data_IF_513544054247
#
_entry.id   IF_513544054247
#
_cell.length_a   1.000
_cell.length_b   1.000
_cell.length_c   1.000
_cell.angle_alpha   90.00
_cell.angle_beta   90.00
_cell.angle_gamma   90.00
#
_symmetry.space_group_name_H-M   'P 1'
#
loop_
_entity.id
_entity.type
_entity.pdbx_description
1 polymer ?
#
# COMPACT_ATOMS: atom_id res chain seq x y z
N UNK A 1 -36.12 10.07 -12.12
CA UNK A 1 -34.81 10.14 -12.15
C UNK A 1 -34.35 10.02 -10.92
N UNK A 2 -33.44 8.39 -10.08
CA UNK A 2 -32.89 8.61 -9.05
C UNK A 2 -31.80 9.34 -8.57
N UNK A 3 -31.98 10.47 -7.23
CA UNK A 3 -30.61 10.96 -7.20
C UNK A 3 -29.49 11.00 -7.49
N UNK A 4 -28.66 12.22 -7.78
CA UNK A 4 -27.25 11.64 -8.27
C UNK A 4 -26.58 11.40 -7.31
N UNK A 5 -25.54 10.18 -7.38
CA UNK A 5 -25.00 9.72 -6.09
C UNK A 5 -23.87 10.67 -5.68
N UNK A 6 -23.39 10.79 -4.51
CA UNK A 6 -22.66 11.94 -4.31
C UNK A 6 -21.36 11.12 -4.58
N UNK A 7 -20.56 12.05 -4.97
CA UNK A 7 -19.27 11.56 -5.57
C UNK A 7 -17.96 12.12 -4.47
N UNK A 8 -17.45 11.49 -3.98
CA UNK A 8 -15.92 12.52 -3.50
C UNK A 8 -15.04 12.01 -4.21
N UNK A 9 -14.48 13.61 -4.87
CA UNK A 9 -12.72 12.97 -5.87
C UNK A 9 -11.91 13.21 -4.79
N UNK A 10 -11.71 13.69 -3.42
CA UNK A 10 -10.99 12.98 -2.75
C UNK A 10 -10.53 11.70 -2.34
N UNK A 11 -11.56 10.73 -3.04
CA UNK A 11 -11.66 9.12 -2.80
C UNK A 11 -9.88 8.46 -3.45
N UNK A 12 -10.18 8.70 -4.50
CA UNK A 12 -9.44 7.94 -5.63
C UNK A 12 -9.10 8.92 -7.00
N UNK A 13 -8.00 8.73 -7.80
CA UNK A 13 -7.74 8.96 -8.98
C UNK A 13 -8.57 8.69 -10.11
N UNK A 14 -9.41 7.57 -10.03
CA UNK A 14 -10.43 7.06 -10.89
C UNK A 14 -11.76 7.91 -10.54
N UNK A 15 -12.01 8.33 -9.11
CA UNK A 15 -13.03 9.13 -8.60
C UNK A 15 -12.85 10.44 -8.94
N UNK A 16 -11.31 11.31 -9.08
CA UNK A 16 -11.78 12.17 -9.32
C UNK A 16 -11.61 12.38 -11.10
N UNK A 17 -11.17 11.37 -11.42
CA UNK A 17 -11.58 11.46 -12.97
C UNK A 17 -12.95 10.86 -13.37
N UNK A 18 -13.70 9.99 -13.03
CA UNK A 18 -15.08 10.01 -12.66
C UNK A 18 -15.73 11.72 -12.49
N UNK A 19 -15.86 11.88 -11.46
CA UNK A 19 -16.11 13.24 -11.38
C UNK A 19 -16.18 14.45 -11.85
N UNK A 20 -15.24 14.89 -12.68
CA UNK A 20 -14.13 15.60 -13.84
C UNK A 20 -15.64 15.23 -15.15
N UNK A 21 -15.22 13.86 -15.68
CA UNK A 21 -15.82 13.27 -16.67
C UNK A 21 -17.67 13.83 -16.69
N UNK A 22 -18.53 13.74 -15.31
CA UNK A 22 -19.28 14.03 -15.35
C UNK A 22 -19.74 15.05 -14.94
N UNK A 23 -18.79 16.25 -14.63
CA UNK A 23 -18.75 17.92 -14.85
C UNK A 23 -18.65 18.46 -16.51
N UNK A 24 -17.54 17.14 -17.41
CA UNK A 24 -17.23 17.97 -18.51
C UNK A 24 -18.77 17.12 -19.64
N UNK A 25 -19.32 16.19 -19.03
CA UNK A 25 -20.86 15.92 -19.89
C UNK A 25 -21.69 16.71 -19.55
N UNK A 26 -21.74 17.63 -18.55
CA UNK A 26 -23.61 18.42 -17.97
C UNK A 26 -22.72 19.85 -18.51
N UNK A 27 -21.77 19.61 -18.58
CA UNK A 27 -21.42 21.41 -19.21
C UNK A 27 -21.63 20.94 -21.01
N UNK A 28 -20.84 19.93 -21.43
CA UNK A 28 -21.22 19.71 -22.47
C UNK A 28 -23.11 19.77 -23.14
N UNK A 29 -23.62 19.77 -22.91
CA UNK A 29 -25.05 19.27 -22.60
C UNK A 29 -25.46 17.91 -22.72
N UNK A 30 -24.54 16.82 -22.40
CA UNK A 30 -24.75 15.20 -22.98
C UNK A 30 -25.67 14.16 -21.63
N UNK A 31 -26.41 13.40 -21.87
CA UNK A 31 -26.96 12.58 -20.68
C UNK A 31 -25.80 11.58 -21.05
N UNK A 32 -26.11 10.57 -19.95
CA UNK A 32 -25.44 9.23 -20.07
C UNK A 32 -25.49 8.42 -21.16
N UNK A 33 -26.69 8.52 -21.79
CA UNK A 33 -27.19 8.07 -22.78
C UNK A 33 -26.74 8.30 -24.15
N UNK A 34 -26.58 10.14 -24.01
CA UNK A 34 -26.03 10.29 -25.55
C UNK A 34 -25.07 10.14 -25.77
N UNK A 35 -24.28 10.48 -24.73
CA UNK A 35 -22.28 10.52 -24.70
C UNK A 35 -22.15 8.95 -25.07
N UNK A 36 -23.27 8.25 -24.51
CA UNK A 36 -23.06 6.37 -24.80
C UNK A 36 -23.26 6.14 -26.38
N UNK A 37 -24.06 6.94 -26.73
CA UNK A 37 -24.50 6.91 -27.97
C UNK A 37 -23.68 7.19 -29.02
N UNK A 38 -22.44 8.16 -29.08
CA UNK A 38 -21.79 8.37 -29.29
C UNK A 38 -20.10 7.80 -29.81
N UNK A 39 -20.00 6.63 -28.57
CA UNK A 39 -19.41 5.93 -28.41
C UNK A 39 -19.42 4.59 -28.30
N UNK A 40 -18.39 3.63 -28.74
CA UNK A 40 -18.96 2.15 -28.95
C UNK A 40 -19.10 1.20 -27.36
N UNK A 41 -19.37 1.84 -26.59
CA UNK A 41 -19.27 1.52 -25.29
C UNK A 41 -20.76 1.69 -24.49
N UNK A 42 -21.64 0.86 -24.26
CA UNK A 42 -22.77 0.64 -23.71
C UNK A 42 -22.95 1.96 -22.70
N UNK A 43 -24.49 2.43 -22.16
CA UNK A 43 -24.57 3.77 -21.03
C UNK A 43 -23.61 3.35 -19.87
N UNK A 44 -24.69 2.25 -19.83
CA UNK A 44 -24.21 1.71 -18.10
C UNK A 44 -23.00 1.60 -17.59
N UNK A 45 -21.90 1.60 -18.66
CA UNK A 45 -20.37 1.93 -18.47
C UNK A 45 -19.97 3.30 -18.41
N UNK A 46 -20.62 4.15 -19.30
CA UNK A 46 -20.54 5.50 -18.74
C UNK A 46 -20.83 5.78 -17.49
N UNK A 47 -21.80 5.11 -16.79
CA UNK A 47 -22.12 5.61 -15.50
C UNK A 47 -20.84 4.71 -14.28
N UNK A 48 -20.36 3.71 -14.69
CA UNK A 48 -19.48 3.20 -13.98
C UNK A 48 -18.14 4.42 -13.95
N UNK A 49 -17.95 4.38 -15.08
CA UNK A 49 -16.94 5.34 -15.08
C UNK A 49 -16.48 7.01 -14.16
N UNK A 50 -18.16 7.59 -14.15
CA UNK A 50 -18.48 8.26 -13.37
C UNK A 50 -18.19 8.05 -12.19
N UNK A 51 -18.74 6.99 -11.34
CA UNK A 51 -18.33 6.39 -10.36
C UNK A 51 -17.07 6.23 -9.93
N UNK A 52 -16.07 6.28 -10.79
CA UNK A 52 -14.38 6.02 -10.23
C UNK A 52 -14.59 3.93 -9.88
N UNK A 53 -15.33 3.21 -10.71
CA UNK A 53 -15.35 1.53 -10.34
C UNK A 53 -15.05 1.13 -11.51
N UNK A 54 -14.99 1.57 -12.25
CA UNK A 54 -14.34 1.25 -13.72
C UNK A 54 -13.43 2.13 -14.60
N UNK A 55 -12.08 2.08 -15.02
CA UNK A 55 -11.42 2.77 -15.63
C UNK A 55 -11.72 2.93 -17.42
N UNK A 56 -12.07 3.81 -18.13
CA UNK A 56 -12.34 3.49 -19.51
C UNK A 56 -10.89 2.62 -20.50
N UNK A 57 -11.08 1.86 -20.85
CA UNK A 57 -10.38 1.99 -21.98
C UNK A 57 -9.40 3.37 -22.96
N UNK A 58 -8.20 2.81 -23.28
CA UNK A 58 -7.34 3.61 -23.79
C UNK A 58 -8.09 4.50 -24.87
N UNK A 59 -8.25 3.52 -25.49
CA UNK A 59 -9.46 4.08 -27.08
C UNK A 59 -10.97 4.91 -26.40
N UNK A 60 -11.32 4.37 -25.41
CA UNK A 60 -12.38 5.01 -25.57
C UNK A 60 -12.52 6.51 -24.40
N UNK A 61 -11.19 6.35 -23.78
CA UNK A 61 -10.54 7.49 -23.01
C UNK A 61 -10.36 9.09 -24.11
N UNK A 62 -9.49 8.36 -25.02
CA UNK A 62 -9.47 9.54 -25.85
C UNK A 62 -10.59 10.12 -26.77
N UNK A 63 -11.36 9.03 -27.30
CA UNK A 63 -12.56 9.93 -27.92
C UNK A 63 -13.53 10.18 -26.53
N UNK A 64 -13.79 10.20 -25.22
CA UNK A 64 -14.51 10.71 -24.56
C UNK A 64 -13.72 12.30 -24.61
N UNK A 65 -12.17 12.68 -24.80
CA UNK A 65 -11.54 13.93 -24.96
C UNK A 65 -12.12 14.58 -25.83
N UNK A 66 -12.10 14.03 -26.95
CA UNK A 66 -12.30 14.71 -28.28
C UNK A 66 -13.94 15.10 -28.46
N UNK A 67 -14.37 14.23 -27.34
CA UNK A 67 -16.06 14.59 -28.15
C UNK A 67 -16.52 15.63 -26.74
N UNK A 68 -15.66 15.89 -25.89
CA UNK A 68 -15.91 16.47 -24.93
C UNK A 68 -15.08 17.73 -24.54
N UNK A 69 -14.14 18.04 -26.32
CA UNK A 69 -13.25 19.06 -26.80
C UNK A 69 -12.88 20.05 -25.06
N UNK A 70 -11.95 18.80 -24.72
CA UNK A 70 -11.10 18.99 -23.15
C UNK A 70 -9.74 18.97 -23.50
N UNK A 71 -9.24 19.18 -24.93
CA UNK A 71 -7.54 19.79 -24.95
C UNK A 71 -6.98 18.58 -24.27
N UNK A 72 -7.11 17.45 -23.84
CA UNK A 72 -6.12 16.21 -23.22
C UNK A 72 -6.48 16.25 -21.78
N UNK A 73 -6.88 17.06 -21.42
CA UNK A 73 -7.41 17.08 -19.87
C UNK A 73 -7.74 15.43 -19.30
N UNK A 74 -8.45 14.87 -19.74
CA UNK A 74 -9.10 13.59 -19.99
C UNK A 74 -7.85 12.66 -20.06
N UNK A 75 -7.11 12.56 -21.11
CA UNK A 75 -5.76 12.16 -21.42
C UNK A 75 -4.83 11.93 -20.31
N UNK A 76 -4.76 13.64 -19.99
CA UNK A 76 -3.43 13.27 -18.81
C UNK A 76 -3.64 12.71 -17.49
N UNK A 77 -5.24 12.92 -17.29
CA UNK A 77 -5.35 12.00 -15.95
C UNK A 77 -6.20 10.55 -16.11
N UNK A 78 -6.19 10.25 -17.20
CA UNK A 78 -6.19 8.63 -17.65
C UNK A 78 -5.05 7.75 -17.14
N UNK A 79 -3.85 8.82 -17.41
CA UNK A 79 -2.20 8.56 -17.66
C UNK A 79 -1.75 8.41 -16.23
N UNK A 80 -2.56 9.29 -15.47
CA UNK A 80 -2.23 9.33 -13.80
C UNK A 80 -2.59 8.05 -13.59
N UNK A 81 -3.73 7.39 -14.08
CA UNK A 81 -4.84 6.05 -13.05
C UNK A 81 -3.85 5.18 -13.68
N UNK A 82 -3.39 5.17 -15.10
CA UNK A 82 -2.55 4.03 -15.09
C UNK A 82 -1.05 3.62 -14.70
N UNK A 83 -0.67 5.07 -14.52
CA UNK A 83 0.65 4.79 -13.66
C UNK A 83 0.88 4.67 -12.41
N UNK A 84 -0.84 4.14 -11.82
CA UNK A 84 -0.94 4.03 -10.53
C UNK A 84 -1.59 3.26 -10.06
N UNK A 85 -1.73 2.04 -10.59
CA UNK A 85 -2.88 1.35 -10.26
C UNK A 85 -2.37 0.18 -8.58
N UNK A 86 -2.60 1.64 -7.46
CA UNK A 86 -2.82 1.24 -5.68
C UNK A 86 -3.95 0.42 -5.46
N UNK A 87 -4.37 -1.16 -5.35
CA UNK A 87 -5.37 -1.27 -5.84
C UNK A 87 -6.59 -1.00 -4.52
N UNK A 88 -7.31 -0.69 -4.71
CA UNK A 88 -8.60 -0.38 -3.75
C UNK A 88 -8.46 -0.56 -2.09
N UNK A 89 -8.13 -1.91 -2.07
CA UNK A 89 -8.07 -2.35 -0.99
C UNK A 89 -6.58 -1.77 -0.02
N UNK A 90 -5.80 -1.79 -0.96
CA UNK A 90 -4.00 -0.63 -0.88
C UNK A 90 -4.45 0.64 -0.15
N UNK A 91 -5.55 1.30 -1.08
CA UNK A 91 -5.93 2.86 -0.45
C UNK A 91 -7.03 2.76 0.74
N UNK A 92 -7.45 1.91 0.48
CA UNK A 92 -8.72 1.67 2.56
C UNK A 92 -7.21 1.30 3.34
N UNK A 93 -6.39 0.61 3.23
CA UNK A 93 -5.67 -0.31 4.30
C UNK A 93 -4.97 1.59 4.37
N UNK A 94 -4.01 2.30 3.30
CA UNK A 94 -3.23 3.50 3.71
C UNK A 94 -3.89 4.43 4.71
N UNK A 95 -5.33 4.76 4.40
CA UNK A 95 -6.51 5.12 4.77
C UNK A 95 -6.79 4.89 6.24
N UNK A 96 -7.21 4.02 6.42
CA UNK A 96 -6.91 3.03 7.86
C UNK A 96 -5.85 3.20 8.55
N UNK A 97 -4.70 2.81 8.19
CA UNK A 97 -3.15 3.37 8.67
C UNK A 97 -2.93 4.52 8.82
N UNK A 98 -3.46 5.73 8.91
CA UNK A 98 -3.52 6.83 8.75
C UNK A 98 -4.27 7.14 10.41
N UNK A 99 -5.21 6.83 10.52
CA UNK A 99 -6.23 6.79 11.19
C UNK A 99 -5.92 5.82 12.95
N UNK A 100 -5.41 4.90 12.36
CA UNK A 100 -5.02 3.64 13.76
C UNK A 100 -4.60 4.03 14.60
N UNK A 101 -4.52 3.87 15.80
CA UNK A 101 -4.11 4.33 17.16
C UNK A 101 -2.74 2.76 17.81
N UNK A 102 -3.30 1.68 16.79
CA UNK A 102 -2.29 0.50 17.18
C UNK A 102 -1.74 -0.12 16.02
N UNK A 103 -0.55 -0.52 15.40
CA UNK A 103 -0.49 -1.28 14.22
C UNK A 103 0.11 -2.82 14.94
N UNK A 104 -0.17 -4.07 14.52
CA UNK A 104 0.60 -5.11 14.79
C UNK A 104 1.12 -5.65 13.43
N UNK A 105 2.21 -5.82 13.40
CA UNK A 105 2.99 -6.42 11.92
C UNK A 105 3.54 -7.49 12.21
N UNK A 106 3.36 -8.67 11.79
CA UNK A 106 4.47 -9.53 11.63
C UNK A 106 4.69 -10.15 9.61
N UNK A 107 6.63 -10.18 10.34
CA UNK A 107 6.73 -10.10 8.99
C UNK A 107 7.65 -10.82 8.61
N UNK A 108 7.68 -11.94 7.45
CA UNK A 108 8.79 -13.42 7.37
C UNK A 108 9.25 -13.09 6.20
N UNK A 109 9.57 -12.20 5.36
CA UNK A 109 10.47 -11.79 3.92
C UNK A 109 11.69 -10.81 3.89
N UNK A 110 10.90 -9.29 4.92
CA UNK A 110 11.27 -7.90 4.38
C UNK A 110 11.05 -7.27 6.24
N UNK A 111 12.04 -6.07 5.88
CA UNK A 111 11.19 -5.15 7.39
C UNK A 111 10.42 -4.44 6.74
N UNK A 112 9.48 -4.50 7.64
CA UNK A 112 7.73 -3.74 7.59
C UNK A 112 8.33 -2.28 6.92
N UNK A 113 8.03 -2.05 5.79
CA UNK A 113 8.23 -0.39 5.30
C UNK A 113 8.07 0.67 5.89
N UNK A 114 7.42 0.91 7.05
CA UNK A 114 7.42 1.74 7.92
C UNK A 114 8.51 2.29 8.90
N UNK A 115 9.83 0.61 8.96
CA UNK A 115 10.78 0.64 9.46
C UNK A 115 11.88 0.66 8.52
N UNK A 116 12.00 1.02 7.10
CA UNK A 116 12.49 1.09 6.04
C UNK A 116 13.44 2.12 6.13
N UNK A 117 15.38 2.14 5.84
CA UNK A 117 15.63 2.94 4.62
C UNK A 117 15.23 3.21 3.48
N UNK A 118 15.76 4.17 3.09
CA UNK A 118 15.88 4.40 1.54
C UNK A 118 16.02 3.22 0.57
N UNK A 119 17.49 3.39 1.19
CA UNK A 119 18.29 2.14 0.26
C UNK A 119 17.94 0.53 0.17
N UNK A 120 17.01 0.23 1.37
CA UNK A 120 16.69 -1.14 1.64
C UNK A 120 15.47 -0.78 0.99
N UNK A 121 14.35 -0.05 0.95
CA UNK A 121 12.95 0.08 0.20
C UNK A 121 13.64 0.26 -1.18
N UNK A 122 13.96 0.70 -1.97
CA UNK A 122 14.37 0.54 -3.34
C UNK A 122 14.76 -0.90 -3.84
N UNK A 123 15.51 -1.54 -3.04
CA UNK A 123 15.82 -2.90 -3.23
C UNK A 123 14.72 -4.15 -3.19
N UNK A 124 13.95 -3.45 -1.78
CA UNK A 124 12.50 -4.48 -2.09
C UNK A 124 11.88 -4.29 -2.94
N UNK A 125 11.99 -3.21 -3.24
CA UNK A 125 11.03 -2.78 -4.51
C UNK A 125 11.18 -2.78 -5.83
N UNK A 126 12.50 -2.67 -6.17
CA UNK A 126 13.11 -2.90 -7.63
C UNK A 126 13.18 -4.45 -7.69
N UNK A 127 13.61 -5.37 -6.72
CA UNK A 127 13.39 -7.13 -6.70
C UNK A 127 11.93 -7.43 -7.16
N UNK A 128 10.79 -6.69 -5.89
CA UNK A 128 9.08 -6.89 -6.55
C UNK A 128 8.34 -6.81 -8.00
N UNK A 129 9.50 -5.55 -8.16
CA UNK A 129 8.93 -5.16 -9.27
C UNK A 129 9.85 -5.11 -10.85
N UNK A 130 10.48 -6.33 -10.95
CA UNK A 130 11.50 -6.39 -12.23
C UNK A 130 11.31 -5.37 -13.83
N UNK A 131 9.70 -5.66 -13.76
CA UNK A 131 9.19 -4.98 -15.24
C UNK A 131 8.96 -3.10 -14.95
N UNK A 132 8.78 -2.90 -13.35
CA UNK A 132 8.59 -1.47 -13.41
C UNK A 132 9.92 -0.33 -14.34
N UNK A 133 10.00 0.39 -14.83
CA UNK A 133 10.66 1.35 -15.00
C UNK A 133 11.21 2.51 -13.51
N UNK A 134 12.74 2.95 -13.61
CA UNK A 134 13.32 3.37 -12.62
C UNK A 134 12.77 4.73 -12.20
N UNK A 135 12.23 5.67 -13.20
CA UNK A 135 11.16 6.92 -12.30
C UNK A 135 9.85 6.06 -11.75
N UNK A 136 9.49 4.59 -11.76
CA UNK A 136 8.29 4.05 -11.36
C UNK A 136 8.67 3.93 -9.92
N UNK A 137 9.91 2.93 -10.21
CA UNK A 137 10.62 2.31 -8.46
C UNK A 137 10.63 3.84 -7.88
N UNK A 138 11.02 4.53 -8.29
CA UNK A 138 11.98 5.93 -7.36
C UNK A 138 10.14 6.19 -7.09
N UNK A 139 9.27 6.91 -7.26
CA UNK A 139 7.94 7.00 -6.91
C UNK A 139 7.48 6.48 -5.90
N UNK A 140 7.25 4.83 -6.21
CA UNK A 140 7.55 3.79 -4.78
C UNK A 140 8.11 4.26 -3.66
N UNK A 141 9.16 4.66 -3.93
CA UNK A 141 10.12 4.20 -3.07
C UNK A 141 9.73 5.88 -2.39
N UNK A 142 9.09 7.19 -3.30
CA UNK A 142 8.96 7.89 -2.40
C UNK A 142 7.61 8.11 -1.49
N UNK A 143 7.16 7.39 -2.46
CA UNK A 143 5.54 7.01 -1.78
C UNK A 143 5.58 5.93 -0.19
N UNK A 144 6.43 5.44 -0.06
CA UNK A 144 6.95 4.40 0.88
C UNK A 144 7.32 5.01 2.22
N UNK A 145 8.23 5.95 1.87
CA UNK A 145 9.04 6.54 2.66
C UNK A 145 8.24 8.17 3.59
N UNK A 146 7.16 8.38 2.18
CA UNK A 146 6.10 9.36 2.70
C UNK A 146 5.31 9.17 4.20
N UNK A 147 5.18 7.45 4.15
CA UNK A 147 4.34 6.95 5.02
C UNK A 147 5.04 6.82 6.44
N UNK A 148 6.22 6.96 6.61
CA UNK A 148 6.99 6.84 7.62
C UNK A 148 6.63 8.17 8.79
N UNK A 149 6.07 9.10 7.85
CA UNK A 149 5.50 10.49 9.06
C UNK A 149 4.81 10.32 9.73
N UNK A 150 3.99 9.09 10.01
CA UNK A 150 2.71 8.89 10.31
C UNK A 150 3.36 8.62 12.07
N UNK A 151 4.49 7.91 12.02
CA UNK A 151 5.61 7.27 13.41
C UNK A 151 5.73 8.87 13.84
N UNK A 152 6.16 9.85 13.20
CA UNK A 152 6.67 11.23 13.90
C UNK A 152 5.17 12.34 14.25
N UNK A 153 4.25 12.07 13.97
CA UNK A 153 3.00 13.03 14.28
C UNK A 153 2.55 12.82 15.75
N UNK A 154 2.38 14.37 15.91
CA UNK A 154 2.14 14.18 17.57
C UNK A 154 1.50 13.33 18.23
N UNK A 155 0.81 12.31 18.29
CA UNK A 155 0.23 11.37 18.69
C UNK A 155 0.43 10.00 17.89
N UNK A 156 1.42 9.78 17.51
CA UNK A 156 1.94 8.24 16.69
C UNK A 156 1.40 7.08 17.31
N UNK A 157 1.11 6.41 16.19
CA UNK A 157 0.35 4.82 16.51
C UNK A 157 1.21 4.11 17.42
N UNK A 158 0.79 3.26 18.38
CA UNK A 158 2.21 2.25 19.12
C UNK A 158 2.13 1.67 17.51
N UNK A 159 3.62 0.52 17.37
CA UNK A 159 3.88 0.36 16.76
C UNK A 159 4.26 -1.29 17.01
N UNK A 160 4.34 -2.32 16.82
CA UNK A 160 4.49 -3.48 17.25
C UNK A 160 4.42 -4.62 15.90
N UNK A 161 6.18 -4.69 15.96
CA UNK A 161 6.11 -5.36 14.85
C UNK A 161 7.19 -6.62 15.20
N UNK A 162 6.50 -8.04 15.01
CA UNK A 162 7.67 -9.23 14.82
C UNK A 162 8.08 -9.78 13.85
N UNK A 163 9.37 -9.81 13.78
CA UNK A 163 9.98 -9.96 12.72
C UNK A 163 10.61 -11.64 13.08
N UNK A 164 10.40 -12.27 11.86
CA UNK A 164 10.91 -13.86 11.08
C UNK A 164 12.36 -13.68 11.11
N UNK A 165 13.79 -14.41 12.08
CA UNK A 165 14.78 -14.18 12.26
C UNK A 165 15.48 -14.38 10.22
N UNK A 166 14.46 -15.06 9.56
CA UNK A 166 15.09 -14.86 8.22
C UNK A 166 15.30 -13.27 7.30
N UNK A 167 14.63 -12.47 7.69
CA UNK A 167 14.47 -11.02 7.70
C UNK A 167 16.04 -10.65 8.05
N UNK A 168 16.52 -11.01 9.31
CA UNK A 168 17.86 -10.51 9.27
C UNK A 168 18.87 -11.39 8.58
N UNK A 169 18.75 -12.84 8.52
CA UNK A 169 19.52 -13.75 7.75
C UNK A 169 19.50 -13.61 6.35
N UNK A 170 18.76 -13.09 5.77
CA UNK A 170 18.67 -13.01 4.00
C UNK A 170 18.67 -11.73 3.73
N UNK A 171 20.04 -10.64 3.50
CA UNK A 171 20.66 -9.77 3.26
C UNK A 171 19.55 -9.22 1.80
N UNK A 172 19.53 -7.95 2.02
CA UNK A 172 18.59 -7.37 1.12
C UNK A 172 19.73 -6.31 0.71
N UNK A 173 19.80 -5.57 -0.63
CA UNK A 173 20.87 -5.06 -0.94
C UNK A 173 22.00 -4.97 -0.71
N UNK A 174 22.83 -6.13 -0.16
CA UNK A 174 23.94 -6.51 0.21
C UNK A 174 24.34 -6.00 1.50
N UNK A 175 25.70 -6.13 2.15
CA UNK A 175 25.93 -5.99 3.13
C UNK A 175 25.74 -4.65 4.37
N UNK A 176 26.16 -3.88 3.46
CA UNK A 176 26.00 -2.35 3.84
C UNK A 176 24.90 -1.92 3.97
N UNK A 177 23.97 -2.36 2.93
CA UNK A 177 22.51 -1.58 3.29
C UNK A 177 21.83 -2.27 4.08
N UNK A 178 21.39 -3.72 4.34
CA UNK A 178 21.49 -4.62 5.22
C UNK A 178 21.64 -3.86 6.63
N UNK A 179 22.98 -3.58 6.80
CA UNK A 179 24.00 -3.28 7.99
C UNK A 179 23.01 -1.64 8.15
N UNK A 180 22.96 -0.95 7.19
CA UNK A 180 22.12 0.51 7.73
C UNK A 180 20.56 0.19 8.16
N UNK A 181 20.19 -0.84 7.65
CA UNK A 181 18.43 -1.35 7.93
C UNK A 181 18.51 -1.55 8.96
N UNK A 182 20.03 -2.77 9.57
CA UNK A 182 19.50 -3.22 11.17
C UNK A 182 19.73 -2.00 11.73
N UNK A 183 20.71 -1.45 11.61
CA UNK A 183 20.85 -0.11 12.64
C UNK A 183 19.41 0.64 12.52
N UNK A 184 19.03 0.79 11.69
CA UNK A 184 17.95 2.04 11.71
C UNK A 184 16.75 0.99 12.21
N UNK A 185 16.45 0.05 12.49
CA UNK A 185 15.55 -0.56 13.11
C UNK A 185 15.81 -0.83 14.39
N UNK A 186 16.96 -0.67 15.04
CA UNK A 186 17.43 -0.53 16.52
C UNK A 186 17.48 0.39 16.38
N UNK A 187 17.46 1.81 16.03
CA UNK A 187 17.14 2.89 16.35
C UNK A 187 15.83 2.71 16.91
N UNK A 188 15.14 2.59 16.02
CA UNK A 188 13.25 2.64 16.01
C UNK A 188 13.07 1.84 17.09
N UNK A 189 13.66 1.12 17.64
CA UNK A 189 13.20 0.02 19.13
C UNK A 189 13.49 0.72 20.73
N UNK A 190 13.83 1.72 20.16
CA UNK A 190 13.97 2.98 20.98
C UNK A 190 13.56 3.85 21.72
N UNK A 191 12.15 4.07 20.46
CA UNK A 191 11.27 4.94 20.25
C UNK A 191 10.23 4.74 21.24
N UNK A 192 9.74 5.39 22.38
CA UNK A 192 8.91 4.28 23.10
C UNK A 192 7.24 3.89 22.74
N UNK A 193 6.60 4.20 21.06
CA UNK A 193 5.67 3.89 20.71
C UNK A 193 5.98 2.71 20.20
N UNK A 194 6.87 2.17 19.60
CA UNK A 194 8.05 0.99 18.33
C UNK A 194 8.15 0.00 19.87
N UNK A 195 7.29 -1.02 19.57
CA UNK A 195 8.18 -2.26 19.95
C UNK A 195 8.79 -3.38 18.81
N UNK A 196 9.72 -3.59 18.87
CA UNK A 196 10.11 -5.11 17.72
C UNK A 196 10.63 -6.06 18.61
N UNK A 197 9.78 -7.28 17.81
CA UNK A 197 10.87 -8.45 18.36
C UNK A 197 11.38 -9.40 17.01
N UNK A 198 11.68 -10.46 17.46
CA UNK A 198 12.12 -11.31 16.38
C UNK A 198 11.87 -12.62 17.23
N UNK A 199 11.58 -13.43 16.10
CA UNK A 199 10.96 -14.82 16.05
C UNK A 199 12.03 -15.53 15.83
N UNK A 200 12.62 -16.27 16.17
CA UNK A 200 14.02 -16.90 15.96
C UNK A 200 13.34 -18.40 15.22
N UNK A 201 14.30 -19.00 14.75
CA UNK A 201 14.20 -20.45 13.99
C UNK A 201 13.94 -21.18 14.54
N UNK A 202 14.04 -21.36 15.70
CA UNK A 202 14.63 -22.41 16.71
C UNK A 202 12.61 -22.31 17.54
N UNK A 203 12.12 -21.22 17.09
CA UNK A 203 10.34 -20.87 18.12
C UNK A 203 9.83 -22.43 17.24
N UNK A 204 9.84 -23.00 16.47
CA UNK A 204 9.06 -24.10 15.39
C UNK A 204 8.28 -23.07 14.21
N UNK A 205 7.50 -23.71 13.79
CA UNK A 205 6.67 -23.45 12.79
C UNK A 205 5.65 -22.16 12.91
N UNK A 206 5.70 -21.39 11.89
CA UNK A 206 5.42 -20.26 11.98
C UNK A 206 3.76 -20.71 12.13
N UNK A 207 2.99 -20.43 12.48
CA UNK A 207 1.89 -20.85 12.36
C UNK A 207 1.05 -19.49 11.79
N UNK A 208 0.35 -19.93 10.23
CA UNK A 208 -0.15 -19.01 9.55
C UNK A 208 -0.97 -18.43 11.08
N UNK A 209 -0.81 -16.76 10.45
CA UNK A 209 -2.22 -16.18 11.54
C UNK A 209 -3.51 -16.08 11.34
N UNK A 210 -3.93 -17.12 10.04
CA UNK A 210 -5.47 -17.30 9.90
C UNK A 210 -5.85 -18.70 10.45
N UNK A 211 -4.97 -19.99 11.21
CA UNK A 211 -4.87 -20.77 11.62
C UNK A 211 -5.87 -21.18 12.84
N UNK A 212 -6.74 -20.05 13.52
CA UNK A 212 -6.95 -20.47 14.37
C UNK A 212 -8.91 -20.43 13.54
N UNK A 213 -8.95 -21.70 14.06
CA UNK A 213 -10.45 -22.95 13.31
C UNK A 213 -11.26 -22.67 15.01
N UNK A 214 -12.39 -21.67 14.34
CA UNK A 214 -13.30 -21.40 15.20
C UNK A 214 -13.98 -23.28 16.35
N UNK A 215 -13.53 -24.15 15.12
CA UNK A 215 -13.84 -25.25 15.58
C UNK A 215 -12.59 -26.39 16.25
N UNK A 216 -11.28 -26.02 16.62
CA UNK A 216 -10.40 -26.55 17.33
C UNK A 216 -10.47 -25.92 18.74
N UNK A 217 -11.30 -27.07 19.85
CA UNK A 217 -11.51 -26.43 20.77
C UNK A 217 -10.07 -27.68 21.79
N UNK A 218 -9.17 -27.45 21.40
CA UNK A 218 -8.25 -28.65 21.87
C UNK A 218 -7.81 -28.16 23.52
N UNK A 219 -7.87 -28.55 24.68
CA UNK A 219 -8.06 -28.03 26.05
C UNK A 219 -6.45 -28.27 26.14
N UNK A 220 -5.89 -28.48 25.49
CA UNK A 220 -4.11 -28.38 25.62
C UNK A 220 -4.04 -27.19 25.39
N UNK A 221 -3.69 -25.87 26.24
CA UNK A 221 -2.70 -24.80 25.58
C UNK A 221 -1.48 -25.69 25.76
N UNK A 222 -0.79 -25.45 24.71
CA UNK A 222 0.89 -25.20 23.84
C UNK A 222 1.02 -23.83 24.35
N UNK A 223 1.37 -23.67 25.76
CA UNK A 223 2.25 -22.26 25.61
C UNK A 223 3.11 -22.14 24.86
N UNK A 224 3.10 -20.69 24.04
CA UNK A 224 3.68 -19.91 23.21
C UNK A 224 5.50 -19.81 23.59
N UNK A 225 6.05 -20.04 23.17
CA UNK A 225 7.33 -19.97 23.90
C UNK A 225 7.30 -17.83 23.94
N UNK A 226 7.55 -17.62 25.16
CA UNK A 226 7.69 -16.63 25.75
C UNK A 226 8.70 -15.27 24.61
N UNK A 227 7.73 -14.59 23.80
CA UNK A 227 8.28 -13.75 23.52
C UNK A 227 10.07 -13.05 24.01
N UNK A 228 10.98 -13.18 23.30
CA UNK A 228 11.72 -12.24 23.85
C UNK A 228 12.02 -10.79 23.59
N UNK A 229 11.44 -9.78 24.42
CA UNK A 229 12.13 -8.33 24.02
C UNK A 229 13.41 -8.56 23.36
N UNK A 230 13.49 -7.57 22.64
CA UNK A 230 14.66 -7.46 21.45
C UNK A 230 15.57 -6.29 22.71
N UNK A 231 15.38 -6.26 23.97
CA UNK A 231 15.92 -5.10 24.79
C UNK A 231 17.58 -6.10 25.39
N UNK A 232 18.35 -5.11 25.00
CA UNK A 232 20.00 -5.79 25.59
C UNK A 232 20.90 -6.78 24.65
N UNK A 233 21.50 -6.38 23.80
CA UNK A 233 22.86 -6.55 23.20
C UNK A 233 23.51 -8.10 23.65
N UNK A 234 22.99 -8.97 23.38
CA UNK A 234 23.09 -10.61 23.77
C UNK A 234 23.05 -11.19 22.18
N UNK A 235 22.65 -10.91 21.06
CA UNK A 235 22.34 -11.93 20.26
C UNK A 235 23.71 -11.30 19.32
N UNK A 236 23.54 -10.28 18.81
CA UNK A 236 24.41 -9.64 18.05
C UNK A 236 26.36 -9.67 18.52
N UNK A 237 26.85 -10.52 19.20
CA UNK A 237 27.83 -10.55 19.52
C UNK A 237 28.51 -12.12 18.50
N UNK A 238 27.67 -13.01 18.46
CA UNK A 238 27.97 -13.82 18.08
C UNK A 238 27.29 -15.17 16.77
N UNK A 239 27.37 -13.59 15.46
CA UNK A 239 27.09 -14.32 14.21
C UNK A 239 28.96 -13.62 13.40
N UNK A 240 29.05 -14.73 12.71
CA UNK A 240 30.41 -14.49 11.62
C UNK A 240 29.94 -13.13 10.35
N UNK A 241 30.16 -12.15 10.95
CA UNK A 241 30.19 -11.33 9.92
C UNK A 241 32.03 -11.09 9.69
#
# INVERSE_FOLDING_TARGET
MPAPKDLDPSASLPALYGVKLRKLRVRAGFTQRGLGDLIPVAHSRIAQFELGKETPPEDVNARLDEILEVDGDLVDLWTHIRRTPIPDWARKFVAYEARTNAMHKYTAHSVPGLLQTEAYAREVLCHGQPWCTVEEAEENVAARLSRQSLLRKPQPPLLWVVLDESVIRRPVGGPTVMREQLVSVLEAAHVPHIEVQVMPFVAGPTPPWAARSPSCRSTTRRTWPTWRRATRASWWKTGPW
#
